data_IF_056165053800
#
_entry.id   IF_056165053800
#
_cell.length_a   1.000
_cell.length_b   1.000
_cell.length_c   1.000
_cell.angle_alpha   90.00
_cell.angle_beta   90.00
_cell.angle_gamma   90.00
#
_symmetry.space_group_name_H-M   'P 1'
#
loop_
_entity.id
_entity.type
_entity.pdbx_description
1 polymer ?
#
# COMPACT_ATOMS: atom_id res chain seq x y z
N UNK A 1 -9.52 -1.36 -51.14
CA UNK A 1 -9.24 -0.85 -49.80
C UNK A 1 -10.16 -0.61 -48.85
N UNK A 2 -10.08 -1.76 -47.60
CA UNK A 2 -10.89 -1.52 -46.33
C UNK A 2 -9.57 -1.92 -45.18
N UNK A 3 -9.46 -0.53 -44.12
CA UNK A 3 -8.59 -1.33 -43.21
C UNK A 3 -9.70 -1.80 -41.92
N UNK A 4 -8.70 -2.92 -41.64
CA UNK A 4 -9.42 -3.70 -40.80
C UNK A 4 -8.96 -2.81 -39.24
N UNK A 5 -9.52 -2.95 -38.77
CA UNK A 5 -9.20 -2.73 -36.91
C UNK A 5 -9.42 -3.69 -36.33
N UNK A 6 -8.31 -4.72 -36.12
CA UNK A 6 -8.20 -5.03 -35.03
C UNK A 6 -8.24 -4.59 -33.68
N UNK A 7 -9.38 -5.15 -33.23
CA UNK A 7 -9.75 -4.87 -31.80
C UNK A 7 -9.15 -5.91 -30.50
N UNK A 8 -7.66 -5.75 -29.91
CA UNK A 8 -7.32 -6.09 -29.63
C UNK A 8 -8.31 -6.31 -27.78
N UNK A 9 -8.35 -7.82 -27.35
CA UNK A 9 -9.29 -8.33 -25.92
C UNK A 9 -8.01 -8.14 -24.65
N UNK A 10 -8.83 -7.99 -23.74
CA UNK A 10 -8.30 -8.87 -22.73
C UNK A 10 -7.51 -7.29 -21.67
N UNK A 11 -8.52 -6.43 -21.27
CA UNK A 11 -8.31 -5.36 -19.99
C UNK A 11 -8.68 -6.71 -18.95
N UNK A 12 -7.42 -7.41 -18.48
CA UNK A 12 -7.53 -7.98 -17.09
C UNK A 12 -8.52 -7.19 -15.79
N UNK A 13 -8.97 -7.16 -16.02
CA UNK A 13 -10.41 -6.87 -14.65
C UNK A 13 -9.53 -7.25 -13.57
N UNK A 14 -8.79 -6.94 -12.67
CA UNK A 14 -8.05 -7.33 -11.59
C UNK A 14 -9.51 -7.79 -10.31
N UNK A 15 -9.74 -8.65 -10.70
CA UNK A 15 -10.97 -8.98 -9.42
C UNK A 15 -10.28 -9.06 -8.31
N UNK A 16 -10.56 -7.81 -7.51
CA UNK A 16 -10.01 -6.84 -6.46
C UNK A 16 -10.92 -7.68 -5.29
N UNK A 17 -10.61 -8.72 -4.45
CA UNK A 17 -11.76 -8.85 -3.49
C UNK A 17 -11.84 -8.40 -2.45
N UNK A 18 -12.21 -7.38 -2.33
CA UNK A 18 -13.29 -6.47 -1.52
C UNK A 18 -13.65 -7.05 -0.13
N UNK A 19 -13.18 -7.95 0.96
CA UNK A 19 -13.78 -8.85 1.35
C UNK A 19 -12.91 -9.52 2.96
N UNK A 20 -11.51 -9.32 2.68
CA UNK A 20 -10.45 -9.60 3.35
C UNK A 20 -10.20 -8.41 4.57
N UNK A 21 -9.87 -8.84 5.62
CA UNK A 21 -9.45 -8.33 6.76
C UNK A 21 -7.29 -8.86 6.30
N UNK A 22 -7.39 -7.21 6.23
CA UNK A 22 -5.92 -7.05 5.14
C UNK A 22 -5.06 -7.69 6.31
N UNK A 23 -4.74 -8.87 6.86
CA UNK A 23 -3.32 -9.00 7.14
C UNK A 23 -1.82 -8.35 6.78
N UNK A 24 -0.67 -8.24 7.56
CA UNK A 24 0.27 -8.25 6.49
C UNK A 24 0.48 -8.90 4.86
N UNK A 25 1.14 -8.36 4.33
CA UNK A 25 0.99 -8.02 2.44
C UNK A 25 1.97 -7.16 2.51
N UNK A 26 2.77 -7.92 1.06
CA UNK A 26 4.07 -7.82 0.51
C UNK A 26 4.13 -6.12 -0.35
N UNK A 27 5.06 -4.86 -0.33
CA UNK A 27 4.44 -4.22 -0.75
C UNK A 27 4.31 -3.97 -2.65
N UNK A 28 2.69 -3.35 -3.19
CA UNK A 28 3.18 -3.58 -4.27
C UNK A 28 4.58 -2.74 -4.82
N UNK A 29 4.82 -3.31 -6.22
CA UNK A 29 5.70 -2.78 -7.00
C UNK A 29 5.52 -1.06 -7.26
N UNK A 30 4.54 -0.29 -7.62
CA UNK A 30 4.41 0.76 -7.68
C UNK A 30 4.73 1.71 -6.57
N UNK A 31 4.10 1.18 -5.34
CA UNK A 31 4.63 1.81 -3.69
C UNK A 31 5.68 1.30 -3.81
N UNK A 32 6.74 0.64 -3.70
CA UNK A 32 8.13 0.46 -3.46
C UNK A 32 9.22 1.29 -4.64
N UNK A 33 8.73 1.02 -5.87
CA UNK A 33 9.35 2.39 -6.58
C UNK A 33 9.19 3.13 -5.89
N UNK A 34 8.06 4.58 -5.53
CA UNK A 34 7.49 5.50 -5.19
C UNK A 34 8.29 5.43 -3.85
N UNK A 35 8.90 4.45 -2.93
CA UNK A 35 9.13 5.05 -1.87
C UNK A 35 11.10 4.91 -2.02
N UNK A 36 11.36 4.17 -3.28
CA UNK A 36 13.14 4.48 -3.37
C UNK A 36 12.98 5.60 -4.05
N UNK A 37 12.40 6.06 -4.96
CA UNK A 37 12.62 7.41 -5.46
C UNK A 37 12.29 8.61 -4.46
N UNK A 38 11.24 8.72 -3.75
CA UNK A 38 10.90 9.65 -2.71
C UNK A 38 11.70 10.05 -1.33
N UNK A 39 12.08 8.29 -0.67
CA UNK A 39 12.85 8.46 0.05
C UNK A 39 13.83 7.86 0.40
N UNK A 40 14.31 7.44 -0.84
CA UNK A 40 15.91 6.55 -1.14
C UNK A 40 15.83 5.13 -0.31
N UNK A 41 14.81 4.78 -0.50
CA UNK A 41 15.32 3.20 -0.07
C UNK A 41 15.77 2.15 -1.13
N UNK A 42 16.35 1.21 -0.52
CA UNK A 42 16.63 0.67 -1.90
C UNK A 42 15.68 -0.83 -1.78
N UNK A 43 15.95 -1.42 -3.00
CA UNK A 43 14.81 -2.35 -2.89
C UNK A 43 14.89 -3.31 -2.15
N UNK A 44 15.98 -3.98 -2.05
CA UNK A 44 16.09 -4.87 -0.43
C UNK A 44 15.65 -4.71 0.46
N UNK A 45 15.82 -3.32 0.99
CA UNK A 45 14.94 -2.36 1.85
C UNK A 45 13.62 -2.68 1.94
N UNK A 46 12.88 -2.37 0.33
CA UNK A 46 11.59 -2.45 0.15
C UNK A 46 11.02 -3.58 0.29
N UNK A 47 11.98 -4.63 -0.13
CA UNK A 47 10.99 -6.10 -0.26
C UNK A 47 11.10 -6.58 1.49
N UNK A 48 11.97 -6.16 2.56
CA UNK A 48 11.73 -6.66 3.64
C UNK A 48 10.80 -6.45 4.13
N UNK A 49 10.22 -4.92 3.68
CA UNK A 49 8.92 -4.32 4.24
C UNK A 49 7.66 -4.89 4.80
N UNK A 50 6.56 -4.41 4.70
CA UNK A 50 5.42 -5.40 5.02
C UNK A 50 4.13 -4.15 5.17
N UNK A 51 3.17 -4.05 4.79
CA UNK A 51 1.95 -3.46 4.67
C UNK A 51 0.60 -3.55 5.08
N UNK A 52 -0.29 -2.96 5.52
CA UNK A 52 -1.24 -3.40 5.98
C UNK A 52 -2.43 -2.04 5.23
N UNK A 53 -3.77 -2.61 4.76
CA UNK A 53 -4.51 -1.75 4.32
C UNK A 53 -6.14 -1.54 4.78
N UNK A 54 -6.19 -0.30 4.89
CA UNK A 54 -8.17 -0.31 4.91
C UNK A 54 -9.02 0.83 4.28
N UNK A 55 -10.00 0.07 3.91
CA UNK A 55 -10.06 1.15 3.08
C UNK A 55 -10.84 2.42 3.90
N UNK A 56 -10.86 3.79 3.47
CA UNK A 56 -12.08 4.59 3.98
C UNK A 56 -12.08 6.01 2.90
N UNK A 57 -12.99 6.70 3.74
CA UNK A 57 -13.19 8.34 2.80
C UNK A 57 -11.91 9.31 3.23
N UNK A 58 -11.41 9.86 2.28
CA UNK A 58 -10.94 11.35 2.33
C UNK A 58 -11.45 12.16 1.54
N UNK A 59 -11.78 13.39 2.18
CA UNK A 59 -12.51 14.45 1.85
C UNK A 59 -13.53 14.16 0.25
N UNK A 60 -14.24 13.23 1.03
CA UNK A 60 -15.72 12.77 0.31
C UNK A 60 -15.09 11.55 -1.31
N UNK A 61 -13.81 11.98 -1.34
CA UNK A 61 -13.45 10.11 -2.01
C UNK A 61 -12.99 8.86 -1.37
N UNK A 62 -12.92 7.86 -1.93
CA UNK A 62 -12.93 6.67 -1.93
C UNK A 62 -11.16 6.37 -1.59
N UNK A 63 -10.48 5.99 -0.95
CA UNK A 63 -8.89 5.71 -0.77
C UNK A 63 -8.82 4.43 0.48
N UNK A 64 -7.64 3.70 -0.12
CA UNK A 64 -7.22 3.15 0.17
C UNK A 64 -5.73 3.00 1.45
N UNK A 65 -6.53 3.66 2.63
CA UNK A 65 -5.28 3.64 3.45
C UNK A 65 -4.07 2.74 3.56
N UNK A 66 -2.85 2.71 3.60
CA UNK A 66 -1.62 2.15 4.12
C UNK A 66 -1.14 2.12 5.06
N UNK A 67 -0.04 1.37 5.63
CA UNK A 67 0.95 1.64 6.84
C UNK A 67 1.72 0.19 6.46
N UNK A 68 3.09 1.15 6.13
CA UNK A 68 4.32 0.10 5.79
C UNK A 68 5.67 -0.21 7.08
N UNK A 69 5.50 -0.86 7.74
CA UNK A 69 6.22 -1.48 8.79
C UNK A 69 7.01 -2.45 8.34
N UNK A 70 8.29 -2.39 9.24
CA UNK A 70 9.20 -3.76 9.52
C UNK A 70 8.82 -4.37 10.29
N UNK A 71 8.08 -5.90 9.69
CA UNK A 71 7.86 -7.59 10.52
C UNK A 71 9.28 -7.27 11.36
N UNK A 72 10.16 -7.39 11.00
CA UNK A 72 10.98 -7.63 12.43
C UNK A 72 11.10 -6.81 13.49
N UNK A 73 11.15 -5.92 13.29
CA UNK A 73 11.21 -4.87 14.68
C UNK A 73 9.69 -5.07 15.00
N UNK A 74 8.62 -5.05 14.52
CA UNK A 74 7.21 -5.57 15.15
C UNK A 74 7.10 -6.63 15.90
N UNK A 75 8.17 -7.75 15.42
CA UNK A 75 8.32 -8.80 16.02
C UNK A 75 8.68 -8.48 17.58
N UNK A 76 9.99 -7.94 17.14
CA UNK A 76 10.60 -7.77 18.39
C UNK A 76 10.14 -7.09 19.14
N UNK A 77 8.79 -6.28 19.30
CA UNK A 77 8.31 -5.06 19.95
C UNK A 77 7.01 -6.13 20.45
N UNK A 78 6.94 -7.14 20.32
CA UNK A 78 5.58 -7.87 20.45
C UNK A 78 4.26 -8.15 20.02
N UNK A 79 4.51 -6.93 19.15
CA UNK A 79 2.92 -6.73 18.63
C UNK A 79 2.27 -7.81 17.62
N UNK A 80 1.66 -8.24 18.04
CA UNK A 80 0.91 -9.30 17.30
C UNK A 80 -0.26 -8.30 16.02
N UNK A 81 0.22 -8.11 14.58
CA UNK A 81 -0.37 -7.71 13.84
C UNK A 81 -1.26 -8.46 13.01
N UNK A 82 -2.59 -8.07 13.67
CA UNK A 82 -4.11 -8.72 12.81
C UNK A 82 -4.70 -7.85 11.32
N UNK A 83 -4.37 -6.71 11.68
CA UNK A 83 -4.48 -5.25 10.61
C UNK A 83 -4.52 -4.44 10.97
N UNK A 84 -4.91 -3.49 10.04
CA UNK A 84 -4.54 -1.99 9.96
C UNK A 84 -4.32 -0.98 11.28
N UNK A 85 -5.37 -1.62 12.31
CA UNK A 85 -5.46 -0.73 13.30
C UNK A 85 -4.70 -1.35 14.77
N UNK A 86 -3.94 -2.43 14.41
CA UNK A 86 -3.02 -3.15 15.55
C UNK A 86 -1.38 -2.34 15.34
N UNK A 87 -1.30 -1.71 14.46
CA UNK A 87 -0.03 -1.35 14.36
C UNK A 87 -0.02 0.34 15.02
N UNK A 88 0.79 0.19 16.37
CA UNK A 88 1.40 1.17 16.57
C UNK A 88 1.93 2.92 16.16
N UNK A 89 1.95 3.89 16.28
CA UNK A 89 2.70 4.98 15.63
C UNK A 89 3.79 4.69 15.25
N UNK A 90 4.82 3.97 16.32
CA UNK A 90 6.32 4.23 16.27
C UNK A 90 6.99 3.18 15.88
N UNK A 91 6.13 2.31 15.11
CA UNK A 91 5.89 1.09 14.16
C UNK A 91 5.87 1.54 12.97
N UNK A 92 5.41 2.77 12.54
CA UNK A 92 5.15 2.59 11.35
C UNK A 92 6.14 3.52 10.43
N UNK A 93 6.84 2.61 9.47
CA UNK A 93 7.89 3.97 8.93
C UNK A 93 7.10 4.69 8.49
N UNK A 94 6.59 4.29 7.32
CA UNK A 94 5.98 5.14 6.46
C UNK A 94 4.02 4.86 6.35
N UNK A 95 3.76 5.65 5.94
CA UNK A 95 1.70 5.80 5.99
C UNK A 95 1.70 6.82 4.86
N UNK A 96 0.11 6.31 4.04
CA UNK A 96 -0.47 7.06 3.16
C UNK A 96 -1.27 6.47 2.78
N UNK A 97 -2.27 6.99 1.53
CA UNK A 97 -3.32 6.46 1.17
C UNK A 97 -3.10 6.41 -0.82
N UNK A 98 -4.18 5.17 -1.09
CA UNK A 98 -3.93 5.47 -2.19
C UNK A 98 -5.42 5.64 -2.84
N UNK A 99 -5.37 6.81 -4.25
CA UNK A 99 -6.51 7.58 -4.32
C UNK A 99 -7.60 5.90 -5.14
N UNK A 100 -8.69 6.23 -5.61
CA UNK A 100 -9.54 5.29 -6.55
C UNK A 100 -8.98 5.14 -8.20
N UNK A 101 -7.77 5.93 -8.46
CA UNK A 101 -6.72 6.15 -9.49
C UNK A 101 -5.68 5.24 -9.77
N UNK A 102 -5.29 4.32 -8.07
CA UNK A 102 -4.39 4.06 -8.36
C UNK A 102 -3.01 4.98 -7.75
N UNK A 103 -3.39 6.71 -7.64
CA UNK A 103 -2.52 7.01 -7.45
C UNK A 103 -2.13 7.65 -5.65
N UNK A 104 -0.45 7.49 -5.45
CA UNK A 104 -0.07 7.15 -4.20
C UNK A 104 0.31 7.99 -3.74
N UNK A 105 -0.49 8.80 -2.38
CA UNK A 105 0.16 9.68 -1.70
C UNK A 105 0.51 9.46 -0.01
N UNK A 106 2.17 10.13 -0.10
CA UNK A 106 2.68 9.65 0.70
C UNK A 106 2.24 10.51 2.15
N UNK A 107 2.43 9.95 3.15
CA UNK A 107 1.89 11.57 4.60
C UNK A 107 3.54 11.68 4.81
N UNK A 108 3.41 13.43 5.14
CA UNK A 108 4.73 13.76 5.20
C UNK A 108 5.54 13.68 5.93
N UNK A 109 5.15 12.80 7.36
CA UNK A 109 5.34 12.17 8.87
C UNK A 109 4.36 11.17 9.27
N UNK A 110 5.11 10.26 10.11
CA UNK A 110 4.34 9.66 10.84
C UNK A 110 3.47 10.36 11.93
N UNK A 111 2.27 10.41 11.91
CA UNK A 111 1.41 11.96 12.62
C UNK A 111 1.71 11.36 14.35
N UNK A 112 2.30 12.30 14.59
CA UNK A 112 1.98 11.95 16.11
C UNK A 112 0.85 12.96 16.05
N UNK A 113 -0.03 12.01 17.04
CA UNK A 113 -1.28 12.71 17.46
C UNK A 113 -1.90 12.17 19.10
#
# INVERSE_FOLDING_TARGET
>A
MRLQVVREAGKAEAMWNFGQKAGPMVLSEKLALHLARERGLSRDAAAALRMVQEHGHYVGRSVTYFRIFDPAATKAAGIELRGYKDLDARTIIHAGHIESDGQVVLNLKPSED
#
